data_IF_827247990637
#
_entry.id   IF_827247990637
#
_cell.length_a   1.000
_cell.length_b   1.000
_cell.length_c   1.000
_cell.angle_alpha   90.00
_cell.angle_beta   90.00
_cell.angle_gamma   90.00
#
_symmetry.space_group_name_H-M   'P 1'
#
loop_
_entity.id
_entity.type
_entity.pdbx_description
1 polymer ?
#
# COMPACT_ATOMS: atom_id res chain seq x y z
N UNK A 1 20.49 14.24 -7.37
CA UNK A 1 21.98 13.84 -7.64
C UNK A 1 22.95 14.43 -7.41
N UNK A 2 23.07 15.74 -6.90
CA UNK A 2 23.99 16.35 -6.46
C UNK A 2 24.55 16.14 -5.08
N UNK A 3 24.19 14.97 -4.53
CA UNK A 3 24.84 14.62 -3.09
C UNK A 3 25.36 13.12 -3.52
N UNK A 4 24.83 12.74 -4.31
CA UNK A 4 25.30 10.76 -4.45
C UNK A 4 26.62 10.66 -4.50
N UNK A 5 27.05 9.94 -3.53
CA UNK A 5 28.57 9.56 -3.52
C UNK A 5 28.89 8.37 -4.59
N UNK A 6 29.96 8.44 -5.07
CA UNK A 6 30.33 7.69 -6.57
C UNK A 6 30.38 6.39 -6.30
N UNK A 7 30.93 6.10 -4.57
CA UNK A 7 30.65 4.24 -4.38
C UNK A 7 29.42 3.79 -3.94
N UNK A 8 28.26 4.98 -3.55
CA UNK A 8 26.89 4.56 -3.85
C UNK A 8 26.45 4.12 -5.34
N UNK A 9 27.14 3.09 -5.27
CA UNK A 9 25.42 1.92 -6.97
C UNK A 9 24.17 2.37 -7.06
N UNK A 10 23.57 2.40 -5.99
CA UNK A 10 22.25 1.93 -6.04
C UNK A 10 21.14 2.83 -7.16
N UNK A 11 20.86 2.60 -7.68
CA UNK A 11 19.72 3.16 -8.90
C UNK A 11 18.63 2.26 -8.49
N UNK A 12 17.79 2.10 -7.09
CA UNK A 12 16.66 1.28 -7.16
C UNK A 12 16.81 1.43 -5.30
N UNK A 13 15.70 1.67 -5.13
CA UNK A 13 15.25 1.17 -3.53
C UNK A 13 14.73 -0.49 -3.54
N UNK A 14 15.42 -0.84 -1.99
CA UNK A 14 14.30 -1.80 -1.83
C UNK A 14 13.29 -1.64 -1.92
N UNK A 15 12.20 -2.79 -0.87
CA UNK A 15 10.72 -2.52 -0.92
C UNK A 15 10.87 -1.70 0.24
N UNK A 16 9.90 -0.73 0.19
CA UNK A 16 9.15 -0.26 0.79
C UNK A 16 8.70 -0.65 2.17
N UNK A 17 9.27 -0.03 3.27
CA UNK A 17 9.19 -0.63 4.78
C UNK A 17 7.32 0.25 5.27
N UNK A 18 6.88 -0.20 6.66
CA UNK A 18 6.48 0.68 7.43
C UNK A 18 6.67 1.39 8.17
N UNK A 19 7.92 1.40 8.29
CA UNK A 19 8.79 2.12 9.69
C UNK A 19 10.23 2.93 9.17
N UNK A 20 10.85 4.14 9.43
CA UNK A 20 11.94 4.71 9.06
C UNK A 20 12.84 4.54 9.71
N UNK A 21 14.08 4.63 9.37
CA UNK A 21 15.23 4.80 10.51
C UNK A 21 14.88 6.12 11.40
N UNK A 22 15.95 5.69 12.53
CA UNK A 22 15.76 6.72 13.70
C UNK A 22 16.54 7.59 13.74
N UNK A 23 16.72 8.78 13.81
CA UNK A 23 17.88 9.44 13.90
C UNK A 23 19.12 9.33 14.60
N UNK A 24 19.33 8.21 15.37
CA UNK A 24 20.26 7.98 15.73
C UNK A 24 21.16 6.85 14.39
N UNK A 25 20.15 5.97 13.85
CA UNK A 25 20.94 5.37 12.06
C UNK A 25 21.95 6.74 11.43
N UNK A 26 20.77 7.83 11.16
CA UNK A 26 21.30 8.60 10.38
C UNK A 26 22.66 9.68 10.92
N UNK A 27 22.51 9.71 12.00
CA UNK A 27 23.84 10.42 12.91
C UNK A 27 24.99 9.71 13.19
N UNK A 28 24.76 8.42 13.09
CA UNK A 28 26.07 7.52 13.37
C UNK A 28 26.71 7.34 11.67
N UNK A 29 25.96 7.09 10.78
CA UNK A 29 26.50 7.41 9.14
C UNK A 29 26.88 8.81 9.06
N UNK A 30 26.62 9.98 9.32
CA UNK A 30 27.04 11.01 9.12
C UNK A 30 28.28 11.37 9.73
N UNK A 31 28.11 10.99 11.12
CA UNK A 31 29.96 10.93 12.07
C UNK A 31 30.86 9.76 11.60
N UNK A 32 30.70 8.90 10.93
CA UNK A 32 31.06 7.86 9.80
C UNK A 32 32.18 8.49 8.93
N UNK A 33 31.59 9.07 8.34
CA UNK A 33 31.73 9.83 7.00
C UNK A 33 32.25 11.00 7.31
N UNK A 34 32.02 11.60 8.40
CA UNK A 34 32.80 13.24 8.36
C UNK A 34 33.99 12.62 9.10
N UNK A 35 34.27 11.45 9.91
CA UNK A 35 35.49 11.32 10.63
C UNK A 35 36.61 10.15 9.06
N UNK A 36 35.81 10.16 8.16
CA UNK A 36 36.91 9.44 7.41
C UNK A 36 37.25 10.07 5.51
N UNK A 37 38.20 9.61 5.22
CA UNK A 37 38.46 10.34 4.11
C UNK A 37 37.77 10.09 2.91
N UNK A 38 38.22 11.30 2.00
CA UNK A 38 37.15 10.89 0.80
C UNK A 38 38.15 10.26 -0.40
N UNK A 39 37.64 8.93 -1.14
CA UNK A 39 36.68 8.17 -0.71
C UNK A 39 36.55 7.51 0.87
N UNK A 40 35.54 7.44 1.34
CA UNK A 40 35.75 6.34 2.82
C UNK A 40 36.13 5.21 2.74
N UNK A 41 36.93 4.69 3.73
CA UNK A 41 37.48 3.13 3.91
C UNK A 41 36.63 2.19 3.15
N UNK A 42 36.64 0.98 2.50
CA UNK A 42 35.60 0.37 1.93
C UNK A 42 34.97 -0.35 3.65
N UNK A 43 35.33 -0.52 4.62
CA UNK A 43 34.68 -1.34 5.65
C UNK A 43 33.44 0.09 5.80
N UNK A 44 33.87 1.39 6.05
CA UNK A 44 32.74 2.49 6.31
C UNK A 44 31.56 2.31 4.89
N UNK A 45 32.31 2.42 4.11
CA UNK A 45 31.07 2.07 2.63
C UNK A 45 29.94 0.83 2.76
N UNK A 46 31.04 -0.15 2.85
CA UNK A 46 30.10 -1.35 3.08
C UNK A 46 28.76 -1.30 4.68
N UNK A 47 29.53 -0.59 5.41
CA UNK A 47 28.42 -0.59 6.23
C UNK A 47 27.55 0.55 5.96
N UNK A 48 27.92 1.88 5.41
CA UNK A 48 26.68 3.03 5.16
C UNK A 48 25.98 2.27 4.13
N UNK A 49 26.16 1.52 2.99
CA UNK A 49 25.75 1.37 2.08
C UNK A 49 24.43 0.16 2.49
N UNK A 50 24.73 -0.60 3.73
CA UNK A 50 23.52 -1.30 3.91
C UNK A 50 22.96 -0.71 4.63
N UNK A 51 23.10 -0.18 5.69
CA UNK A 51 22.19 0.71 6.37
C UNK A 51 21.05 1.85 5.63
N UNK A 52 21.84 2.09 4.47
CA UNK A 52 20.89 3.04 3.28
C UNK A 52 20.15 2.10 2.49
N UNK A 53 20.63 0.88 2.53
CA UNK A 53 19.75 -0.68 1.71
C UNK A 53 18.68 -0.79 2.66
N UNK A 54 19.09 -0.98 3.70
CA UNK A 54 18.01 -1.51 4.95
C UNK A 54 16.76 -0.42 4.91
N UNK A 55 17.07 0.43 5.22
CA UNK A 55 16.10 1.90 5.23
C UNK A 55 15.59 2.36 4.55
N UNK A 56 16.20 1.97 2.95
CA UNK A 56 15.96 2.92 2.29
C UNK A 56 16.19 4.39 2.38
N UNK A 57 17.63 4.85 2.54
CA UNK A 57 17.98 5.81 2.93
C UNK A 57 18.61 6.78 1.80
N UNK A 58 18.19 8.15 1.51
CA UNK A 58 18.66 9.24 0.16
C UNK A 58 19.78 9.81 0.96
N UNK A 59 20.80 10.42 0.12
CA UNK A 59 21.54 11.43 -0.18
C UNK A 59 20.92 12.67 0.48
N UNK A 60 20.98 13.41 1.52
CA UNK A 60 20.46 15.08 0.90
C UNK A 60 21.43 16.02 1.23
N UNK A 61 22.53 15.94 1.68
CA UNK A 61 23.43 16.86 1.97
C UNK A 61 24.97 15.79 1.97
N UNK A 62 26.16 16.88 2.14
CA UNK A 62 27.08 16.22 2.45
C UNK A 62 27.38 15.81 3.45
N UNK A 63 27.63 14.38 3.45
CA UNK A 63 27.93 13.20 4.41
C UNK A 63 26.48 13.03 5.14
N UNK A 64 25.66 13.41 4.73
CA UNK A 64 23.86 13.44 4.93
C UNK A 64 22.90 12.36 4.52
N UNK A 65 22.36 11.44 5.04
CA UNK A 65 21.39 10.59 4.48
C UNK A 65 20.57 10.90 5.27
N UNK A 66 19.11 11.02 4.29
CA UNK A 66 17.94 10.75 5.22
C UNK A 66 16.54 9.85 4.51
N UNK A 67 15.80 9.45 5.38
CA UNK A 67 14.73 8.40 5.51
C UNK A 67 14.10 8.73 4.10
N UNK A 68 12.95 8.44 3.79
CA UNK A 68 11.83 9.17 2.59
C UNK A 68 11.27 9.74 3.13
N UNK A 69 10.77 11.14 2.67
CA UNK A 69 9.39 11.57 3.60
C UNK A 69 8.01 10.73 2.89
N UNK A 70 6.60 11.15 3.55
CA UNK A 70 6.05 10.14 3.51
C UNK A 70 5.28 10.81 1.81
N UNK A 71 5.64 12.19 1.56
CA UNK A 71 4.93 13.08 -0.01
C UNK A 71 6.09 11.74 -0.89
N UNK A 72 7.42 11.33 -1.03
CA UNK A 72 8.01 10.65 -1.67
C UNK A 72 7.49 9.19 -1.77
N UNK A 73 6.97 8.91 -0.56
CA UNK A 73 6.79 7.32 -0.78
C UNK A 73 5.34 7.33 -1.40
N UNK A 74 4.58 8.39 -1.45
CA UNK A 74 3.48 8.14 -2.35
C UNK A 74 3.64 8.28 -3.70
N UNK A 75 4.59 9.09 -4.06
CA UNK A 75 5.05 9.54 -5.31
C UNK A 75 5.22 8.33 -6.08
N UNK A 76 6.35 7.68 -5.24
CA UNK A 76 7.18 6.27 -5.31
C UNK A 76 6.20 4.42 -5.70
N UNK A 77 4.75 4.95 -4.83
CA UNK A 77 3.87 4.05 -4.71
C UNK A 77 2.78 4.40 -5.87
N UNK A 78 2.68 5.50 -6.49
CA UNK A 78 1.57 6.05 -7.25
C UNK A 78 0.62 6.53 -6.78
N UNK A 79 0.53 7.11 -5.86
CA UNK A 79 -0.58 7.77 -4.83
C UNK A 79 -0.74 9.05 -5.78
N UNK A 80 -1.75 9.78 -5.51
CA UNK A 80 -1.97 11.54 -5.94
C UNK A 80 -0.97 12.07 -4.43
N UNK A 81 -0.05 13.52 -4.50
CA UNK A 81 0.54 14.12 -3.48
C UNK A 81 -0.61 14.07 -2.49
N UNK A 82 0.30 14.00 -1.33
CA UNK A 82 -1.02 14.22 -0.03
C UNK A 82 -1.75 13.62 0.45
N UNK A 83 -1.42 12.22 -0.11
CA UNK A 83 -3.01 11.16 -0.48
C UNK A 83 -3.01 10.97 0.62
N UNK A 84 -2.08 10.76 1.71
CA UNK A 84 -2.12 10.46 3.41
C UNK A 84 -2.15 11.56 4.22
N UNK A 85 -2.00 12.47 4.08
CA UNK A 85 -1.93 14.01 4.13
C UNK A 85 -3.47 14.00 5.63
N UNK A 86 -2.60 15.16 6.64
CA UNK A 86 -3.82 14.76 7.41
C UNK A 86 -3.66 14.11 8.94
N UNK A 87 -2.90 13.10 8.15
CA UNK A 87 -2.59 11.62 9.21
C UNK A 87 -1.47 11.88 10.52
N UNK A 88 -1.15 11.36 11.62
CA UNK A 88 0.46 10.64 12.11
C UNK A 88 1.44 10.63 11.45
N UNK A 89 2.54 11.21 11.31
CA UNK A 89 3.89 10.37 10.38
C UNK A 89 3.63 9.02 10.80
N UNK A 90 3.67 8.43 11.62
CA UNK A 90 4.16 7.15 11.89
C UNK A 90 2.83 6.16 11.30
N UNK A 91 1.52 6.77 10.93
CA UNK A 91 0.47 6.29 10.64
C UNK A 91 0.79 6.20 8.74
N UNK A 92 1.31 7.19 8.58
CA UNK A 92 1.65 7.33 6.87
C UNK A 92 2.11 6.23 6.38
N UNK A 93 3.32 6.29 7.09
CA UNK A 93 4.37 5.33 6.90
C UNK A 93 4.14 3.50 7.04
N UNK A 94 2.96 3.29 8.09
CA UNK A 94 2.46 2.59 8.15
C UNK A 94 1.36 1.78 7.32
N UNK A 95 0.63 3.01 6.63
CA UNK A 95 -0.40 2.89 5.75
C UNK A 95 0.45 2.58 4.31
N UNK A 96 1.36 3.30 3.92
CA UNK A 96 1.85 3.39 2.98
C UNK A 96 2.97 2.21 2.38
N UNK A 97 3.53 1.85 3.24
CA UNK A 97 4.35 0.49 3.34
C UNK A 97 3.44 -0.83 2.94
N UNK A 98 2.51 -0.59 3.54
CA UNK A 98 1.22 -2.21 3.38
C UNK A 98 0.33 -1.98 2.34
N UNK A 99 0.53 -0.71 1.30
CA UNK A 99 -0.51 -0.42 0.03
C UNK A 99 0.32 -1.29 -1.30
N UNK A 100 -0.55 -0.82 -2.29
CA UNK A 100 -0.79 -1.52 -3.13
C UNK A 100 0.82 -0.41 -4.04
N UNK A 101 1.33 -0.70 -5.07
CA UNK A 101 2.12 -0.26 -5.84
C UNK A 101 1.02 0.32 -6.76
N UNK A 102 0.51 1.15 -6.94
CA UNK A 102 -0.87 1.70 -7.77
C UNK A 102 -0.43 1.47 -9.25
N UNK A 103 1.21 1.66 -9.93
CA UNK A 103 1.04 1.41 -11.38
C UNK A 103 1.00 0.28 -11.99
N UNK A 104 1.37 -0.92 -10.90
CA UNK A 104 1.58 -1.77 -11.14
C UNK A 104 -0.01 -2.91 -11.39
N UNK A 105 -0.44 -2.38 -10.24
CA UNK A 105 -2.06 -3.01 -10.27
C UNK A 105 -2.90 -2.39 -11.22
N UNK A 106 -2.38 -1.06 -11.94
CA UNK A 106 -3.30 -0.39 -12.71
C UNK A 106 -3.07 -0.92 -14.40
N UNK A 107 -1.68 -1.02 -14.60
CA UNK A 107 -1.31 -2.05 -15.62
C UNK A 107 -1.85 -3.47 -15.65
N UNK A 108 -1.74 -4.16 -14.28
CA UNK A 108 -3.19 -5.47 -14.73
C UNK A 108 -4.73 -5.39 -14.90
N UNK A 109 -5.14 -4.14 -14.32
CA UNK A 109 -6.34 -3.73 -14.39
C UNK A 109 -6.79 -3.17 -15.90
N UNK A 110 -5.44 -2.53 -16.57
CA UNK A 110 -6.40 -1.71 -17.90
C UNK A 110 -6.95 -2.13 -18.69
N UNK A 111 -7.10 -3.73 -19.32
CA UNK A 111 -7.77 -4.41 -19.91
C UNK A 111 -9.39 -4.01 -19.48
N UNK A 112 -9.68 -4.38 -18.50
CA UNK A 112 -11.35 -3.91 -17.62
C UNK A 112 -11.71 -2.69 -18.79
N UNK A 113 -11.03 -1.09 -19.13
CA UNK A 113 -11.35 -0.45 -19.59
C UNK A 113 -12.03 -0.81 -20.28
N UNK A 114 -11.77 -1.06 -21.38
CA UNK A 114 -12.23 -1.57 -22.50
C UNK A 114 -13.01 -2.66 -22.81
N UNK A 115 -13.56 -3.36 -21.48
CA UNK A 115 -14.79 -4.34 -21.24
C UNK A 115 -15.68 -3.88 -20.51
N UNK A 116 -15.58 -2.73 -19.79
CA UNK A 116 -16.63 -2.04 -19.01
C UNK A 116 -16.80 -0.33 -19.52
N UNK A 117 -16.87 -0.23 -20.92
CA UNK A 117 -17.02 1.25 -21.07
C UNK A 117 -18.03 2.05 -20.09
N UNK A 118 -19.16 1.73 -19.15
CA UNK A 118 -19.90 2.50 -18.13
C UNK A 118 -19.62 2.26 -17.11
N UNK A 119 -18.67 1.67 -16.89
CA UNK A 119 -17.70 1.54 -15.12
C UNK A 119 -18.46 0.39 -14.53
N UNK A 120 -17.60 -0.09 -13.67
CA UNK A 120 -17.32 -1.46 -12.96
C UNK A 120 -18.61 -1.06 -11.07
N UNK A 121 -19.00 -1.78 -10.23
CA UNK A 121 -19.23 -2.40 -9.52
C UNK A 121 -17.85 -2.98 -8.54
N UNK A 122 -17.33 -2.41 -7.59
CA UNK A 122 -16.22 -3.15 -6.97
C UNK A 122 -16.49 -3.70 -5.45
N UNK A 123 -15.99 -4.86 -4.99
CA UNK A 123 -15.80 -5.75 -3.82
C UNK A 123 -14.33 -6.06 -3.76
N UNK A 124 -13.88 -4.52 -2.84
CA UNK A 124 -12.54 -4.30 -1.97
C UNK A 124 -12.54 -4.72 -0.86
N UNK A 125 -11.62 -5.86 -0.59
CA UNK A 125 -11.46 -6.85 0.23
C UNK A 125 -9.61 -6.02 0.79
N UNK A 126 -9.96 -5.76 2.01
CA UNK A 126 -8.38 -5.15 2.86
C UNK A 126 -7.99 -4.11 1.86
N UNK A 127 -9.18 -3.38 1.96
CA UNK A 127 -9.02 -2.06 0.94
C UNK A 127 -7.44 -1.26 1.19
N UNK A 128 -7.15 -0.77 2.62
CA UNK A 128 -5.90 -0.50 3.12
C UNK A 128 -6.48 1.41 2.71
N UNK A 129 -4.99 2.02 2.00
CA UNK A 129 -5.32 2.90 1.43
C UNK A 129 -5.94 3.95 0.30
N UNK A 130 -6.98 2.55 0.01
CA UNK A 130 -7.56 2.79 -1.94
C UNK A 130 -6.65 2.25 -2.85
N UNK A 131 -5.47 1.53 -2.57
CA UNK A 131 -4.32 1.39 -3.85
C UNK A 131 -5.32 0.84 -5.02
N UNK A 132 -6.40 0.39 -4.93
CA UNK A 132 -6.96 -0.06 -6.18
C UNK A 132 -8.15 0.43 -6.83
N UNK A 133 -8.67 1.55 -6.08
CA UNK A 133 -9.48 2.18 -6.45
C UNK A 133 -8.78 3.75 -7.25
N UNK A 134 -8.14 3.93 -6.62
CA UNK A 134 -6.81 4.60 -7.31
C UNK A 134 -6.22 4.23 -8.79
N UNK A 135 -5.80 3.17 -8.54
CA UNK A 135 -5.43 2.31 -9.92
C UNK A 135 -6.91 2.52 -10.82
N UNK A 136 -8.25 2.50 -10.80
CA UNK A 136 -8.98 2.41 -11.52
C UNK A 136 -9.28 3.75 -11.97
N UNK A 137 -9.54 4.62 -11.11
CA UNK A 137 -9.51 5.72 -11.35
C UNK A 137 -8.69 6.45 -12.25
N UNK A 138 -6.93 6.37 -11.99
CA UNK A 138 -6.24 6.22 -13.11
C UNK A 138 -6.75 6.04 -14.84
N UNK A 139 -7.00 4.77 -14.84
CA UNK A 139 -6.88 4.34 -15.66
C UNK A 139 -8.52 4.92 -16.34
N UNK A 140 -8.84 5.97 -15.90
CA UNK A 140 -10.41 6.30 -16.31
C UNK A 140 -11.70 5.57 -16.10
N UNK A 141 -11.33 4.48 -15.58
CA UNK A 141 -12.47 3.57 -14.93
C UNK A 141 -13.67 4.24 -14.23
N UNK A 142 -14.98 4.16 -14.30
CA UNK A 142 -15.96 4.55 -13.55
C UNK A 142 -16.40 3.71 -12.69
N UNK A 143 -15.94 3.89 -11.41
CA UNK A 143 -16.90 3.18 -10.35
C UNK A 143 -17.80 3.80 -10.03
N UNK A 144 -18.68 2.54 -10.33
CA UNK A 144 -20.00 3.10 -9.72
C UNK A 144 -20.87 3.01 -8.65
N UNK A 145 -20.45 1.36 -8.21
CA UNK A 145 -19.88 1.56 -6.67
C UNK A 145 -19.19 0.89 -6.18
N UNK A 146 -18.68 0.79 -4.84
CA UNK A 146 -17.76 0.07 -4.28
C UNK A 146 -18.09 0.10 -2.97
N UNK A 147 -17.93 -1.61 -2.44
CA UNK A 147 -18.07 -1.98 -1.05
C UNK A 147 -16.61 -2.29 -0.40
N UNK A 148 -16.27 -1.13 0.14
CA UNK A 148 -14.82 -1.69 0.93
C UNK A 148 -14.63 -1.98 2.27
N UNK A 149 -13.67 -2.82 2.18
CA UNK A 149 -13.82 -3.54 3.76
C UNK A 149 -12.63 -3.22 4.29
N UNK A 150 -11.98 -2.46 5.37
CA UNK A 150 -10.74 -2.35 5.85
C UNK A 150 -11.09 -2.06 7.88
N UNK A 151 -10.41 -2.29 8.21
CA UNK A 151 -9.93 -2.62 9.55
C UNK A 151 -10.02 -1.24 10.54
N UNK A 152 -8.41 -0.32 9.50
CA UNK A 152 -7.86 0.66 10.36
C UNK A 152 -9.04 1.70 9.83
N UNK A 153 -9.53 2.70 10.85
CA UNK A 153 -10.53 3.33 10.69
C UNK A 153 -9.41 4.57 10.42
N UNK A 154 -8.08 4.69 10.24
CA UNK A 154 -7.59 5.63 9.74
C UNK A 154 -7.25 6.05 8.21
N UNK A 155 -7.45 4.58 7.83
CA UNK A 155 -7.12 3.90 6.59
C UNK A 155 -8.49 4.16 5.66
N UNK A 156 -9.72 3.95 6.46
CA UNK A 156 -11.08 4.36 5.87
C UNK A 156 -10.94 5.54 5.46
N UNK A 157 -10.81 6.82 6.41
CA UNK A 157 -10.55 8.19 6.32
C UNK A 157 -9.93 8.47 4.97
N UNK A 158 -8.53 7.64 4.96
CA UNK A 158 -7.90 8.18 3.85
C UNK A 158 -8.38 7.96 2.71
N UNK A 159 -9.41 6.76 2.39
CA UNK A 159 -9.73 6.46 1.25
C UNK A 159 -11.11 7.36 1.38
N UNK A 160 -11.91 7.30 2.31
CA UNK A 160 -13.28 8.20 2.08
C UNK A 160 -13.15 9.86 1.50
N UNK A 161 -11.60 10.71 2.09
CA UNK A 161 -11.20 11.49 1.76
C UNK A 161 -11.18 12.06 0.50
N UNK A 162 -10.00 10.79 -0.04
CA UNK A 162 -9.92 10.77 -1.66
C UNK A 162 -11.09 10.32 -2.29
N UNK A 163 -12.18 9.98 -1.78
CA UNK A 163 -13.47 9.19 -2.81
C UNK A 163 -14.21 10.74 -2.87
N UNK A 164 -14.66 11.84 -2.08
CA UNK A 164 -15.16 12.44 -1.72
C UNK A 164 -14.86 13.81 -2.83
N UNK A 165 -13.46 13.46 -2.97
CA UNK A 165 -13.37 14.75 -3.88
C UNK A 165 -12.88 14.63 -5.40
N UNK A 166 -13.13 13.05 -5.65
CA UNK A 166 -12.93 12.43 -7.14
C UNK A 166 -13.68 11.47 -7.62
N UNK A 167 -15.08 11.25 -6.92
CA UNK A 167 -15.36 9.88 -7.12
C UNK A 167 -17.09 10.62 -6.97
N UNK A 168 -17.77 10.00 -8.20
CA UNK A 168 -18.89 10.20 -8.36
C UNK A 168 -19.97 8.99 -7.84
N UNK A 169 -19.69 8.07 -7.84
CA UNK A 169 -20.27 6.55 -7.14
C UNK A 169 -20.78 6.85 -6.15
N UNK A 170 -21.40 5.34 -5.42
CA UNK A 170 -21.47 4.80 -4.18
C UNK A 170 -20.31 3.95 -3.47
N UNK A 171 -20.03 4.88 -2.17
CA UNK A 171 -18.62 4.20 -1.38
C UNK A 171 -19.70 3.77 -0.11
N UNK A 172 -19.86 2.59 -0.14
CA UNK A 172 -20.01 2.02 1.11
C UNK A 172 -18.71 0.88 2.16
N UNK A 173 -18.65 1.43 3.25
CA UNK A 173 -17.35 0.93 3.96
C UNK A 173 -17.95 -0.40 4.96
N UNK A 174 -16.92 -0.78 5.09
CA UNK A 174 -17.24 -2.43 6.25
C UNK A 174 -15.88 -2.17 7.13
N UNK A 175 -16.45 -2.59 7.84
CA UNK A 175 -14.95 -2.22 9.05
C UNK A 175 -14.18 -4.01 9.39
N UNK A 176 -14.80 -5.06 9.39
CA UNK A 176 -14.45 -6.12 9.29
C UNK A 176 -14.85 -7.70 8.52
N UNK A 177 -14.00 -7.95 7.76
CA UNK A 177 -14.23 -9.06 6.87
C UNK A 177 -14.93 -9.74 7.37
N UNK A 178 -14.52 -10.40 8.57
CA UNK A 178 -15.90 -11.11 9.18
C UNK A 178 -16.98 -11.04 9.75
N UNK A 179 -17.40 -9.83 9.66
CA UNK A 179 -18.52 -9.26 9.73
C UNK A 179 -19.51 -9.52 8.97
N UNK A 180 -18.80 -9.50 7.70
CA UNK A 180 -19.72 -9.51 6.39
C UNK A 180 -20.31 -11.39 5.98
N UNK A 181 -21.30 -11.55 6.58
CA UNK A 181 -22.26 -12.43 6.31
C UNK A 181 -22.90 -12.51 4.94
N UNK A 182 -23.33 -13.78 4.41
CA UNK A 182 -24.05 -14.40 2.60
C UNK A 182 -24.76 -13.52 2.42
N UNK A 183 -26.13 -13.46 3.32
CA UNK A 183 -27.08 -12.96 3.07
C UNK A 183 -26.86 -10.87 2.89
N UNK A 184 -25.98 -10.57 3.87
CA UNK A 184 -25.42 -8.97 2.92
C UNK A 184 -24.73 -9.04 1.77
N UNK A 185 -23.76 -10.16 1.57
CA UNK A 185 -23.09 -10.23 0.04
C UNK A 185 -24.08 -10.07 -0.85
N UNK A 186 -24.97 -10.90 -0.10
CA UNK A 186 -26.10 -11.16 -1.58
C UNK A 186 -26.96 -10.46 -2.08
N UNK A 187 -26.94 -9.25 -0.49
CA UNK A 187 -28.11 -8.09 -0.85
C UNK A 187 -27.11 -7.09 -1.71
N UNK A 188 -25.96 -6.95 -1.17
CA UNK A 188 -25.25 -5.70 -2.07
C UNK A 188 -25.26 -6.48 -3.54
N UNK A 189 -25.01 -7.62 -3.72
CA UNK A 189 -25.23 -8.39 -5.25
C UNK A 189 -26.36 -7.97 -6.41
N UNK A 190 -27.49 -8.46 -5.09
CA UNK A 190 -28.92 -8.00 -5.47
C UNK A 190 -29.08 -5.95 -6.60
N UNK A 191 -28.70 -5.62 -4.99
CA UNK A 191 -28.63 -4.14 -5.08
C UNK A 191 -27.77 -3.16 -6.03
N UNK A 192 -26.31 -3.87 -6.72
CA UNK A 192 -25.57 -3.36 -7.73
C UNK A 192 -25.62 -4.05 -8.96
N UNK A 193 -27.01 -5.41 -8.93
CA UNK A 193 -26.40 -5.67 -10.35
C UNK A 193 -25.01 -7.20 -10.64
N UNK A 194 -24.45 -6.94 -9.09
CA UNK A 194 -23.49 -8.24 -9.06
C UNK A 194 -22.15 -7.14 -8.92
N UNK A 195 -20.85 -7.86 -8.90
CA UNK A 195 -19.47 -7.47 -8.78
C UNK A 195 -18.86 -7.48 -10.02
N UNK A 196 -18.31 -6.39 -10.86
CA UNK A 196 -17.41 -6.67 -11.92
C UNK A 196 -16.09 -6.88 -11.28
N UNK A 197 -15.93 -6.36 -10.56
CA UNK A 197 -14.54 -7.16 -9.55
C UNK A 197 -14.57 -7.03 -8.51
N UNK A 198 -13.88 -8.21 -7.81
CA UNK A 198 -13.33 -8.37 -6.89
C UNK A 198 -11.48 -8.59 -6.39
N UNK A 199 -11.17 -7.79 -5.52
CA UNK A 199 -10.47 -7.26 -5.07
C UNK A 199 -9.89 -7.12 -3.60
N UNK A 200 -8.47 -7.60 -3.67
CA UNK A 200 -8.10 -6.84 -2.29
C UNK A 200 -6.53 -7.77 -1.89
N UNK A 201 -5.83 -7.13 -0.82
CA UNK A 201 -4.79 -7.48 -0.76
C UNK A 201 -4.91 -8.29 0.47
N UNK A 202 -3.52 -9.15 0.51
CA UNK A 202 -3.44 -10.11 1.31
C UNK A 202 -2.87 -9.26 2.94
N UNK A 203 -3.70 -9.57 3.81
CA UNK A 203 -3.14 -8.82 5.16
C UNK A 203 -2.30 -9.27 5.79
N UNK A 204 -0.85 -9.20 4.95
CA UNK A 204 0.17 -10.17 5.26
C UNK A 204 1.14 -9.64 6.33
N UNK A 205 0.63 -9.13 7.24
CA UNK A 205 1.81 -8.80 8.87
C UNK A 205 2.78 -9.94 8.56
N UNK A 206 2.17 -10.98 8.51
CA UNK A 206 3.12 -12.31 9.06
C UNK A 206 3.65 -12.58 7.87
N UNK A 207 3.75 -11.96 6.70
CA UNK A 207 4.53 -12.72 5.87
C UNK A 207 5.71 -11.24 4.87
N UNK A 208 5.30 -10.62 5.25
CA UNK A 208 5.78 -9.09 4.88
C UNK A 208 7.21 -8.94 6.23
N UNK A 209 8.47 -9.05 5.76
CA UNK A 209 9.46 -8.76 6.65
C UNK A 209 9.81 -7.84 7.86
N UNK A 210 8.72 -6.81 8.43
CA UNK A 210 9.09 -6.31 9.55
C UNK A 210 8.78 -6.67 10.59
N UNK A 211 7.73 -7.26 10.78
CA UNK A 211 7.06 -8.10 11.73
C UNK A 211 7.74 -9.64 12.46
N UNK A 212 9.60 -9.86 12.45
CA UNK A 212 10.10 -10.94 12.39
C UNK A 212 9.67 -11.96 13.60
N UNK A 213 8.37 -11.62 14.33
CA UNK A 213 8.11 -12.06 15.69
C UNK A 213 7.44 -13.39 15.64
N UNK A 214 6.32 -13.64 14.79
CA UNK A 214 5.62 -14.74 14.38
C UNK A 214 5.66 -15.20 12.90
N UNK A 215 6.28 -16.29 12.40
CA UNK A 215 6.34 -16.56 10.92
C UNK A 215 4.93 -18.21 10.94
N UNK A 216 3.97 -17.83 11.58
CA UNK A 216 3.40 -19.08 11.50
C UNK A 216 2.36 -19.36 9.94
N UNK A 217 3.10 -19.23 8.77
CA UNK A 217 2.79 -19.00 7.24
C UNK A 217 1.34 -19.38 7.59
N UNK A 218 0.40 -19.48 6.90
CA UNK A 218 -1.21 -19.27 6.57
C UNK A 218 -2.04 -19.61 7.66
N UNK A 219 -1.58 -20.12 9.17
CA UNK A 219 -2.35 -20.56 10.07
C UNK A 219 -1.98 -19.26 11.55
N UNK A 220 -0.93 -18.27 10.71
CA UNK A 220 -1.60 -17.60 11.58
C UNK A 220 -2.37 -16.08 11.99
N UNK A 221 -3.24 -15.86 12.42
CA UNK A 221 -4.26 -14.91 13.10
C UNK A 221 -4.68 -13.91 12.14
N UNK A 222 -3.44 -13.08 11.11
CA UNK A 222 -3.71 -12.24 9.95
C UNK A 222 -3.90 -13.19 8.47
N UNK A 223 -3.24 -14.34 8.46
CA UNK A 223 -3.48 -15.22 7.55
C UNK A 223 -4.42 -16.11 7.66
N UNK A 224 -5.16 -16.23 8.37
CA UNK A 224 -6.32 -16.77 8.32
C UNK A 224 -7.78 -15.88 7.41
N UNK A 225 -7.31 -14.75 7.56
CA UNK A 225 -8.62 -13.72 6.53
C UNK A 225 -8.35 -14.16 5.33
N UNK A 226 -7.02 -14.86 4.40
CA UNK A 226 -6.99 -15.38 3.52
C UNK A 226 -8.18 -16.59 2.69
N UNK A 227 -8.66 -16.77 3.92
CA UNK A 227 -9.98 -18.13 3.99
C UNK A 227 -10.99 -16.93 3.78
N UNK A 228 -11.00 -16.17 4.77
CA UNK A 228 -12.68 -14.78 4.32
C UNK A 228 -12.86 -14.32 2.90
N UNK A 229 -11.14 -14.28 1.98
CA UNK A 229 -11.30 -13.96 0.98
C UNK A 229 -12.16 -14.84 -0.23
N UNK A 230 -11.51 -15.98 0.11
CA UNK A 230 -12.21 -17.48 -0.42
C UNK A 230 -13.64 -17.19 -0.19
N UNK A 231 -14.17 -17.20 1.14
CA UNK A 231 -15.55 -17.81 1.43
C UNK A 231 -16.00 -16.18 0.89
N UNK A 232 -16.11 -15.14 1.10
CA UNK A 232 -16.56 -14.14 -0.09
C UNK A 232 -16.58 -14.05 -1.36
N UNK A 233 -15.47 -14.23 -1.89
CA UNK A 233 -15.82 -14.40 -3.40
C UNK A 233 -16.47 -15.90 -4.13
N UNK A 234 -16.14 -16.30 -3.22
CA UNK A 234 -17.64 -17.64 -3.27
C UNK A 234 -19.31 -17.55 -3.42
N UNK A 235 -19.48 -16.64 -2.09
CA UNK A 235 -20.58 -16.21 -2.02
C UNK A 235 -21.09 -14.83 -3.12
N UNK A 236 -19.71 -14.44 -3.32
CA UNK A 236 -20.48 -13.50 -4.47
C UNK A 236 -20.54 -14.57 -5.88
N UNK A 237 -19.91 -15.28 -6.10
CA UNK A 237 -20.04 -16.14 -7.46
C UNK A 237 -21.81 -16.56 -7.06
N UNK A 238 -22.02 -17.62 -5.87
CA UNK A 238 -23.43 -18.44 -5.63
C UNK A 238 -24.40 -16.98 -5.94
N UNK A 239 -24.31 -16.11 -5.24
CA UNK A 239 -24.91 -14.96 -5.17
C UNK A 239 -25.54 -14.65 -6.85
N UNK A 240 -24.26 -14.70 -7.51
CA UNK A 240 -24.45 -13.68 -8.49
C UNK A 240 -25.02 -14.79 -10.00
N UNK A 241 -24.86 -16.19 -9.88
CA UNK A 241 -25.37 -17.17 -10.29
C UNK A 241 -27.04 -17.78 -10.06
N UNK A 242 -27.57 -17.06 -8.93
CA UNK A 242 -28.88 -16.97 -8.63
C UNK A 242 -29.63 -15.81 -8.88
N UNK A 243 -29.09 -14.57 -9.82
CA UNK A 243 -29.77 -13.88 -10.03
C UNK A 243 -30.52 -14.32 -11.56
#
# INVERSE_FOLDING_TARGET
KKWWPSWDQRTHFNCLQTCTASAPVTERIQQKLSSSGNPPPQSVQKYVRHQCSKWNLVWVGKDKAAPLEPHEMEYLLGFPKDHTRGFGKTQRYKSLGNSFQVDTVAYHLSVLRDMFPNGITVLSLFTSIGGGEVALHKLGIHMRAVVSIEICKANRKILRSWWDQTQTGTLIEIDDVKSLKDDEIASYVHRFGGFDLVIGGSPCNNLAGSNRHHRDGLEGEHSSLFYDYFRILNSVKSAMANM
#
